data_IF_850648573323
#
_entry.id   IF_850648573323
#
_cell.length_a   1.000
_cell.length_b   1.000
_cell.length_c   1.000
_cell.angle_alpha   90.00
_cell.angle_beta   90.00
_cell.angle_gamma   90.00
#
_symmetry.space_group_name_H-M   'P 1'
#
loop_
_entity.id
_entity.type
_entity.pdbx_description
1 polymer ?
#
# COMPACT_ATOMS: atom_id res chain seq x y z
N UNK A 1 15.55 26.08 -19.21
CA UNK A 1 14.16 25.63 -19.59
C UNK A 1 13.91 25.08 -18.05
N UNK A 2 12.52 25.74 -17.92
CA UNK A 2 12.31 24.97 -16.66
C UNK A 2 11.79 23.49 -16.83
N UNK A 3 12.14 22.67 -16.04
CA UNK A 3 11.09 21.68 -15.68
C UNK A 3 10.07 21.22 -15.92
N UNK A 4 9.25 20.39 -16.68
CA UNK A 4 7.58 20.54 -16.19
C UNK A 4 7.52 20.25 -15.01
N UNK A 5 6.18 20.46 -14.54
CA UNK A 5 6.17 20.03 -13.12
C UNK A 5 5.73 18.81 -13.43
N UNK A 6 6.06 18.15 -12.26
CA UNK A 6 5.78 16.33 -12.43
C UNK A 6 5.06 15.93 -10.65
N UNK A 7 4.02 15.12 -11.60
CA UNK A 7 2.94 14.86 -10.55
C UNK A 7 3.48 13.42 -10.14
N UNK A 8 4.29 12.62 -10.88
CA UNK A 8 5.18 11.47 -10.14
C UNK A 8 4.58 10.60 -8.70
N UNK A 9 4.75 11.80 -8.04
CA UNK A 9 4.33 11.42 -6.67
C UNK A 9 3.27 11.14 -6.52
N UNK A 10 2.09 11.38 -7.02
CA UNK A 10 0.82 10.32 -6.58
C UNK A 10 0.27 9.17 -7.59
N UNK A 11 1.49 8.99 -8.36
CA UNK A 11 1.26 7.80 -9.34
C UNK A 11 0.88 6.14 -8.43
N UNK A 12 1.23 6.54 -7.24
CA UNK A 12 1.47 5.24 -6.87
C UNK A 12 0.42 5.42 -4.84
N UNK A 13 -0.28 5.83 -5.19
CA UNK A 13 -1.91 5.93 -3.78
C UNK A 13 -1.89 4.24 -4.10
N UNK A 14 -1.88 3.70 -3.01
CA UNK A 14 -2.08 2.49 -2.51
C UNK A 14 -4.04 2.40 -1.77
N UNK A 15 -4.65 3.09 -2.13
CA UNK A 15 -6.04 2.94 -1.73
C UNK A 15 -6.97 1.69 -1.22
N UNK A 16 -6.97 1.06 0.04
CA UNK A 16 -7.65 -0.02 0.26
C UNK A 16 -8.76 -0.22 -0.05
N UNK A 17 -9.76 1.01 -0.06
CA UNK A 17 -10.92 0.66 0.01
C UNK A 17 -12.07 0.98 -1.81
N UNK A 18 -10.63 1.36 -2.31
CA UNK A 18 -11.24 1.28 -4.09
C UNK A 18 -12.22 0.17 -4.46
N UNK A 19 -13.60 0.77 -4.44
CA UNK A 19 -14.65 -0.01 -4.92
C UNK A 19 -14.49 -1.07 -6.41
N UNK A 20 -14.20 -0.28 -7.00
CA UNK A 20 -14.20 -0.62 -8.73
C UNK A 20 -13.20 -1.99 -8.67
N UNK A 21 -12.35 -1.96 -7.50
CA UNK A 21 -11.08 -3.39 -7.93
C UNK A 21 -11.43 -4.59 -7.72
N UNK A 22 -12.93 -4.81 -7.30
CA UNK A 22 -13.28 -5.79 -7.01
C UNK A 22 -14.30 -6.55 -7.82
N UNK A 23 -13.51 -7.88 -8.07
CA UNK A 23 -14.33 -8.68 -9.18
C UNK A 23 -15.76 -8.76 -9.20
N UNK A 24 -16.40 -9.26 -9.91
CA UNK A 24 -18.18 -9.74 -9.46
C UNK A 24 -18.37 -10.68 -8.83
N UNK A 25 -17.69 -11.67 -8.86
CA UNK A 25 -17.84 -13.26 -8.15
C UNK A 25 -17.21 -12.79 -6.57
N UNK A 26 -16.87 -12.17 -6.19
CA UNK A 26 -15.78 -11.89 -5.08
C UNK A 26 -16.62 -11.04 -3.81
N UNK A 27 -16.90 -11.32 -2.59
CA UNK A 27 -17.49 -10.49 -1.85
C UNK A 27 -16.37 -9.38 -1.60
N UNK A 28 -17.19 -8.09 -1.16
CA UNK A 28 -16.58 -6.97 -1.68
C UNK A 28 -15.70 -6.88 -0.40
N UNK A 29 -16.68 -7.15 0.68
CA UNK A 29 -16.28 -6.83 2.40
C UNK A 29 -14.81 -7.86 2.66
N UNK A 30 -15.14 -9.00 2.19
CA UNK A 30 -14.27 -10.10 2.65
C UNK A 30 -12.91 -9.58 2.32
N UNK A 31 -12.96 -8.98 0.37
CA UNK A 31 -11.83 -8.36 -0.26
C UNK A 31 -10.87 -7.29 0.44
N UNK A 32 -11.89 -6.54 0.94
CA UNK A 32 -11.27 -5.49 2.01
C UNK A 32 -10.63 -5.94 2.80
N UNK A 33 -11.53 -6.28 3.98
CA UNK A 33 -10.39 -7.04 4.95
C UNK A 33 -9.55 -7.74 4.83
N UNK A 34 -9.35 -8.29 3.70
CA UNK A 34 -8.17 -9.03 3.27
C UNK A 34 -7.17 -8.25 2.89
N UNK A 35 -7.45 -7.66 2.01
CA UNK A 35 -6.25 -6.32 1.76
C UNK A 35 -5.70 -5.31 2.99
N UNK A 36 -6.75 -5.10 3.52
CA UNK A 36 -6.75 -3.85 4.96
C UNK A 36 -5.01 -5.19 5.33
N UNK A 37 -5.71 -6.08 6.28
CA UNK A 37 -4.91 -6.93 6.68
C UNK A 37 -3.49 -7.15 6.08
N UNK A 38 -3.55 -7.13 4.77
CA UNK A 38 -2.00 -7.69 3.98
C UNK A 38 -0.97 -6.08 3.96
N UNK A 39 -1.86 -5.34 3.68
CA UNK A 39 -1.22 -4.22 3.72
C UNK A 39 -0.51 -3.66 5.27
N UNK A 40 -1.32 -3.99 6.35
CA UNK A 40 -0.98 -3.74 7.72
C UNK A 40 0.27 -4.43 7.74
N UNK A 41 -0.13 -5.97 7.74
CA UNK A 41 1.54 -6.79 8.03
C UNK A 41 2.45 -6.20 6.94
N UNK A 42 2.52 -5.64 5.72
CA UNK A 42 3.76 -5.58 5.05
C UNK A 42 4.82 -4.45 5.63
N UNK A 43 3.18 -3.56 6.23
CA UNK A 43 4.12 -2.35 6.95
C UNK A 43 4.70 -2.55 8.27
N UNK A 44 4.21 -3.71 8.98
CA UNK A 44 4.74 -4.28 10.24
C UNK A 44 6.05 -4.77 10.18
N UNK A 45 6.24 -5.41 9.15
CA UNK A 45 7.68 -6.10 8.38
C UNK A 45 8.50 -5.59 8.37
N UNK A 46 7.40 -4.70 7.23
CA UNK A 46 9.24 -3.94 6.72
C UNK A 46 9.69 -2.33 7.99
N UNK A 47 8.88 -2.28 9.39
CA UNK A 47 9.30 -1.60 10.19
C UNK A 47 9.86 -1.99 11.37
N UNK A 48 9.96 -3.47 11.35
CA UNK A 48 10.67 -4.71 11.74
C UNK A 48 12.22 -4.58 11.32
N UNK A 49 12.14 -4.72 9.82
CA UNK A 49 13.61 -5.07 8.93
C UNK A 49 14.12 -3.43 9.49
N UNK A 50 13.33 -2.30 9.05
CA UNK A 50 14.01 -0.96 9.05
C UNK A 50 14.65 -1.17 10.73
N UNK A 51 14.46 -1.29 11.55
CA UNK A 51 14.70 -1.45 12.93
C UNK A 51 15.63 -2.51 13.06
N UNK A 52 15.43 -3.29 12.56
CA UNK A 52 16.52 -4.49 12.74
C UNK A 52 17.57 -3.73 12.02
N UNK A 53 17.51 -2.99 11.13
CA UNK A 53 18.79 -2.44 10.15
C UNK A 53 19.70 -1.73 10.75
N UNK A 54 18.86 -0.91 11.72
CA UNK A 54 19.18 0.23 12.10
C UNK A 54 20.02 -0.06 13.73
N UNK A 55 19.47 -1.28 14.22
CA UNK A 55 20.38 -1.89 15.30
C UNK A 55 21.91 -2.67 14.79
N UNK A 56 21.95 -2.60 14.19
CA UNK A 56 23.06 -3.69 13.04
C UNK A 56 24.42 -2.64 12.40
N UNK A 57 23.72 -1.45 12.12
CA UNK A 57 24.51 0.14 12.87
C UNK A 57 24.99 0.64 13.48
#
# INVERSE_FOLDING_TARGET
MSKPFDYSKWDNIELSDDEEDCHPNIDKESWFRMKHRSRVEREENEAKDRARIEQKV
#
